data_IF_180076346484
#
_entry.id   IF_180076346484
#
_cell.length_a   1.000
_cell.length_b   1.000
_cell.length_c   1.000
_cell.angle_alpha   90.00
_cell.angle_beta   90.00
_cell.angle_gamma   90.00
#
_symmetry.space_group_name_H-M   'P 1'
#
loop_
_entity.id
_entity.type
_entity.pdbx_description
1 polymer ?
#
# COMPACT_ATOMS: atom_id res chain seq x y z
N UNK A 1 -4.88 -12.14 -3.03
CA UNK A 1 -5.31 -12.83 -4.23
C UNK A 1 -6.84 -12.79 -5.00
N UNK A 2 -6.96 -12.52 -5.95
CA UNK A 2 -8.73 -12.19 -5.94
C UNK A 2 -9.45 -13.63 -5.89
N UNK A 3 -10.77 -13.79 -5.02
CA UNK A 3 -11.67 -14.93 -4.92
C UNK A 3 -11.42 -16.09 -6.18
N UNK A 4 -11.86 -15.35 -7.43
CA UNK A 4 -12.20 -15.86 -8.74
C UNK A 4 -10.45 -16.64 -9.45
N UNK A 5 -9.33 -16.21 -8.89
CA UNK A 5 -8.08 -16.53 -9.12
C UNK A 5 -8.12 -17.89 -8.22
N UNK A 6 -8.26 -17.39 -7.00
CA UNK A 6 -8.29 -18.84 -6.54
C UNK A 6 -9.40 -20.03 -6.53
N UNK A 7 -10.45 -19.86 -6.95
CA UNK A 7 -11.42 -21.09 -7.40
C UNK A 7 -10.99 -21.48 -8.67
N UNK A 8 -10.80 -20.57 -9.59
CA UNK A 8 -9.99 -21.05 -10.52
C UNK A 8 -8.95 -21.91 -10.71
N UNK A 9 -7.96 -21.79 -9.44
CA UNK A 9 -6.54 -22.71 -8.90
C UNK A 9 -7.18 -23.91 -8.94
N UNK A 10 -8.12 -24.05 -8.29
CA UNK A 10 -8.68 -25.17 -7.37
C UNK A 10 -10.18 -25.93 -8.10
N UNK A 11 -10.43 -24.98 -8.97
CA UNK A 11 -11.88 -25.61 -9.58
C UNK A 11 -11.10 -26.78 -10.31
N UNK A 12 -11.57 -28.41 -10.32
CA UNK A 12 -11.33 -28.80 -11.18
C UNK A 12 -12.77 -29.18 -12.95
N UNK A 13 -13.30 -30.01 -12.81
CA UNK A 13 -14.55 -29.78 -13.96
C UNK A 13 -15.83 -29.65 -13.07
N UNK A 14 -16.12 -29.74 -11.82
CA UNK A 14 -16.91 -29.49 -11.32
C UNK A 14 -17.88 -28.25 -11.52
N UNK A 15 -18.24 -27.93 -10.57
CA UNK A 15 -19.59 -26.73 -10.49
C UNK A 15 -18.87 -25.80 -8.97
N UNK A 16 -19.42 -25.05 -9.27
CA UNK A 16 -19.23 -23.34 -7.75
C UNK A 16 -20.15 -23.53 -7.14
N UNK A 17 -20.39 -24.17 -6.20
CA UNK A 17 -21.67 -23.74 -5.19
C UNK A 17 -21.22 -22.92 -4.23
N UNK A 18 -22.26 -22.31 -4.33
CA UNK A 18 -22.02 -20.74 -3.32
C UNK A 18 -23.01 -20.82 -2.39
N UNK A 19 -22.77 -20.60 -1.10
CA UNK A 19 -23.60 -20.78 0.07
C UNK A 19 -22.33 -19.20 0.73
N UNK A 20 -23.88 -18.69 1.62
CA UNK A 20 -23.28 -17.28 2.15
C UNK A 20 -22.30 -16.03 1.63
N UNK A 21 -21.59 -16.94 0.89
CA UNK A 21 -21.30 -15.60 -0.43
C UNK A 21 -21.56 -16.15 -2.12
N UNK A 22 -21.88 -14.65 -2.45
CA UNK A 22 -22.33 -14.64 -4.11
C UNK A 22 -21.29 -14.34 -4.76
N UNK A 23 -20.73 -14.64 -5.97
CA UNK A 23 -19.48 -14.07 -6.83
C UNK A 23 -19.99 -13.21 -7.84
N UNK A 24 -19.98 -12.03 -7.51
CA UNK A 24 -20.61 -10.79 -8.99
C UNK A 24 -20.69 -11.79 -10.27
N UNK A 25 -21.65 -11.77 -10.91
CA UNK A 25 -21.67 -12.04 -12.34
C UNK A 25 -20.14 -11.56 -13.43
N UNK A 26 -19.50 -10.69 -12.97
CA UNK A 26 -18.37 -9.97 -13.67
C UNK A 26 -17.21 -10.89 -13.58
N UNK A 27 -17.27 -12.03 -11.90
CA UNK A 27 -15.92 -12.40 -11.78
C UNK A 27 -16.52 -14.22 -12.52
N UNK A 28 -17.20 -14.31 -12.68
CA UNK A 28 -17.98 -15.35 -12.89
C UNK A 28 -17.97 -15.78 -14.71
N UNK A 29 -17.49 -15.04 -15.82
CA UNK A 29 -17.02 -15.81 -17.24
C UNK A 29 -17.07 -17.66 -17.28
N UNK A 30 -17.82 -17.93 -17.90
CA UNK A 30 -17.61 -19.54 -18.41
C UNK A 30 -17.39 -20.51 -16.76
N UNK A 31 -18.02 -20.03 -15.66
CA UNK A 31 -17.62 -20.78 -14.77
C UNK A 31 -18.93 -21.28 -14.31
N UNK A 32 -19.83 -22.63 -14.05
CA UNK A 32 -21.11 -23.48 -13.91
C UNK A 32 -20.88 -23.12 -12.15
N UNK A 33 -22.40 -22.28 -12.08
CA UNK A 33 -22.33 -21.63 -10.97
C UNK A 33 -23.96 -22.44 -10.31
N UNK A 34 -24.00 -22.89 -9.27
CA UNK A 34 -25.29 -23.40 -8.80
C UNK A 34 -25.46 -21.81 -7.82
N UNK A 35 -26.89 -21.47 -7.45
CA UNK A 35 -27.00 -20.14 -6.75
C UNK A 35 -27.18 -20.52 -5.86
N UNK A 36 -26.91 -19.60 -4.99
CA UNK A 36 -27.01 -19.70 -2.98
C UNK A 36 -27.69 -20.01 -2.47
N UNK A 37 -28.83 -19.64 -3.04
CA UNK A 37 -30.03 -20.61 -2.39
C UNK A 37 -30.92 -21.78 -2.42
N UNK A 38 -30.05 -22.45 -3.75
CA UNK A 38 -30.20 -23.47 -4.06
C UNK A 38 -29.62 -24.35 -3.09
N UNK A 39 -30.30 -25.32 -2.36
CA UNK A 39 -29.47 -26.80 -1.78
C UNK A 39 -29.71 -27.64 -3.08
N UNK A 40 -28.51 -27.66 -3.46
CA UNK A 40 -27.55 -28.97 -4.46
C UNK A 40 -26.74 -29.48 -3.93
N UNK A 41 -26.85 -31.06 -3.61
CA UNK A 41 -25.83 -31.38 -2.91
C UNK A 41 -24.47 -31.92 -4.02
N UNK A 42 -23.43 -31.10 -3.23
CA UNK A 42 -22.36 -31.07 -4.24
C UNK A 42 -21.83 -32.88 -4.80
N UNK A 43 -21.49 -32.70 -6.02
CA UNK A 43 -20.82 -33.75 -7.09
C UNK A 43 -18.76 -33.89 -6.42
N UNK A 44 -18.42 -35.11 -7.00
CA UNK A 44 -16.94 -34.89 -6.64
C UNK A 44 -16.48 -34.26 -7.78
N UNK A 45 -15.42 -33.26 -7.08
CA UNK A 45 -14.65 -32.53 -7.60
C UNK A 45 -15.27 -31.32 -8.10
N UNK A 46 -16.43 -30.94 -7.71
CA UNK A 46 -17.33 -29.58 -7.15
C UNK A 46 -16.37 -29.09 -5.98
N UNK A 47 -16.42 -27.75 -6.18
CA UNK A 47 -16.03 -26.65 -5.18
C UNK A 47 -17.42 -25.90 -4.67
N UNK A 48 -17.39 -25.87 -3.32
CA UNK A 48 -18.21 -25.31 -2.17
C UNK A 48 -17.34 -23.95 -1.43
N UNK A 49 -18.24 -22.88 -2.35
CA UNK A 49 -17.55 -21.61 -1.57
C UNK A 49 -18.54 -21.23 -0.23
N UNK A 50 -17.74 -21.34 0.31
CA UNK A 50 -18.32 -21.11 2.44
C UNK A 50 -17.79 -19.64 2.24
N UNK A 51 -18.41 -18.39 3.58
CA UNK A 51 -18.76 -17.47 3.80
C UNK A 51 -18.87 -17.87 5.58
N UNK A 52 -17.94 -18.05 6.31
CA UNK A 52 -18.18 -17.89 7.82
C UNK A 52 -18.73 -16.52 7.96
N UNK A 53 -19.64 -16.91 9.42
CA UNK A 53 -20.27 -15.65 9.94
C UNK A 53 -19.62 -15.58 10.81
N UNK A 54 -19.75 -13.72 10.89
CA UNK A 54 -18.44 -12.84 11.63
C UNK A 54 -18.19 -12.83 12.91
N UNK A 55 -18.93 -13.95 13.23
CA UNK A 55 -19.14 -14.20 15.09
C UNK A 55 -17.69 -15.34 15.11
N UNK A 56 -17.56 -16.36 14.12
CA UNK A 56 -16.64 -16.85 14.36
C UNK A 56 -16.98 -18.35 15.00
N UNK A 57 -18.79 -18.39 14.62
CA UNK A 57 -19.07 -19.99 14.55
C UNK A 57 -18.61 -20.65 13.30
N UNK A 58 -18.17 -21.28 13.33
CA UNK A 58 -17.57 -22.32 12.25
C UNK A 58 -18.21 -23.71 12.47
N UNK A 59 -18.89 -24.18 13.55
CA UNK A 59 -19.51 -25.54 14.06
C UNK A 59 -20.62 -25.66 12.87
N UNK A 60 -21.14 -27.32 12.14
CA UNK A 60 -22.31 -26.68 11.49
C UNK A 60 -22.20 -26.02 10.08
N UNK A 61 -20.90 -25.22 9.10
CA UNK A 61 -20.85 -24.38 8.55
C UNK A 61 -20.71 -25.53 7.22
N UNK A 62 -19.65 -26.29 7.52
CA UNK A 62 -19.09 -27.18 6.53
C UNK A 62 -20.14 -28.67 6.93
N UNK A 63 -20.20 -28.71 5.50
CA UNK A 63 -21.08 -30.53 5.62
C UNK A 63 -20.08 -31.93 6.44
N UNK A 64 -20.53 -32.47 7.00
CA UNK A 64 -19.89 -33.62 7.15
C UNK A 64 -19.27 -34.94 6.32
N UNK A 65 -20.87 -34.88 5.70
CA UNK A 65 -21.07 -36.13 4.55
C UNK A 65 -20.17 -35.14 2.67
N UNK A 66 -19.68 -34.66 2.94
CA UNK A 66 -19.35 -33.84 1.61
C UNK A 66 -18.58 -35.67 0.63
N UNK A 67 -18.87 -35.00 -0.70
CA UNK A 67 -18.36 -36.11 -1.40
C UNK A 67 -16.45 -36.70 -1.43
N UNK A 68 -16.01 -37.66 -2.19
CA UNK A 68 -14.48 -37.45 -1.90
C UNK A 68 -13.97 -36.40 -2.94
N UNK A 69 -12.79 -35.83 -3.05
CA UNK A 69 -12.03 -34.68 -4.35
C UNK A 69 -12.96 -34.01 -3.96
N UNK A 70 -14.18 -33.60 -3.56
CA UNK A 70 -14.85 -31.86 -3.58
C UNK A 70 -13.78 -30.90 -2.61
N UNK A 71 -13.76 -30.01 -3.42
CA UNK A 71 -12.69 -28.72 -2.43
C UNK A 71 -13.93 -27.87 -1.66
N UNK A 72 -13.21 -26.95 -0.59
CA UNK A 72 -14.06 -26.27 0.24
C UNK A 72 -12.89 -24.88 -0.43
N UNK A 73 -13.54 -23.97 -0.42
CA UNK A 73 -12.90 -22.58 -0.17
C UNK A 73 -13.73 -21.66 1.30
N UNK A 74 -13.38 -21.53 2.03
CA UNK A 74 -13.92 -20.77 3.52
C UNK A 74 -13.21 -19.39 3.49
N UNK A 75 -14.58 -18.73 3.10
CA UNK A 75 -14.38 -17.07 3.10
C UNK A 75 -14.04 -16.80 4.86
N UNK A 76 -13.17 -16.39 5.56
CA UNK A 76 -12.77 -15.82 7.26
C UNK A 76 -12.71 -14.64 7.10
N UNK A 77 -14.21 -13.59 7.18
CA UNK A 77 -14.16 -12.21 7.21
C UNK A 77 -13.45 -11.71 8.34
N UNK A 78 -11.78 -11.68 8.40
CA UNK A 78 -10.93 -11.52 9.75
C UNK A 78 -10.27 -10.67 9.22
N UNK A 79 -9.18 -9.79 9.73
CA UNK A 79 -7.56 -9.35 9.84
C UNK A 79 -7.02 -10.82 9.57
N UNK A 80 -6.23 -11.38 9.14
CA UNK A 80 -4.76 -12.51 8.98
C UNK A 80 -4.50 -12.36 10.25
N UNK A 81 -3.99 -11.33 10.73
CA UNK A 81 -3.39 -11.26 12.48
C UNK A 81 -4.33 -11.81 13.26
N UNK A 82 -5.35 -11.99 13.02
CA UNK A 82 -6.76 -12.33 13.95
C UNK A 82 -7.28 -13.70 14.00
N UNK A 83 -6.57 -14.03 12.88
CA UNK A 83 -7.67 -15.09 12.44
C UNK A 83 -7.77 -16.60 13.64
N UNK A 84 -8.61 -16.44 13.68
CA UNK A 84 -8.85 -17.88 14.83
C UNK A 84 -9.04 -19.19 14.31
N UNK A 85 -7.18 -19.47 14.18
CA UNK A 85 -6.33 -20.90 13.71
C UNK A 85 -6.88 -21.83 14.35
N UNK A 86 -7.20 -22.10 15.76
CA UNK A 86 -7.41 -23.30 15.95
C UNK A 86 -8.87 -23.95 16.04
N UNK A 87 -10.01 -22.73 15.59
CA UNK A 87 -11.30 -23.39 15.00
C UNK A 87 -11.73 -23.53 13.93
N UNK A 88 -10.85 -23.16 13.15
CA UNK A 88 -10.74 -23.11 11.69
C UNK A 88 -10.47 -24.85 11.05
N UNK A 89 -8.98 -24.72 11.99
CA UNK A 89 -8.86 -25.87 11.69
C UNK A 89 -10.04 -27.43 12.30
N UNK A 90 -10.06 -26.90 13.63
CA UNK A 90 -10.87 -28.25 14.29
C UNK A 90 -12.34 -28.15 13.29
N UNK A 91 -12.74 -27.51 12.50
CA UNK A 91 -14.13 -27.39 11.71
C UNK A 91 -13.57 -28.42 10.57
N UNK A 92 -12.15 -27.78 9.85
CA UNK A 92 -11.79 -28.57 8.73
C UNK A 92 -11.94 -30.20 9.19
N UNK A 93 -11.27 -30.58 10.13
CA UNK A 93 -10.88 -31.56 11.27
C UNK A 93 -12.09 -32.88 11.37
N UNK A 94 -13.03 -32.06 11.83
CA UNK A 94 -14.58 -32.42 12.04
C UNK A 94 -15.51 -32.48 10.72
N UNK A 95 -15.20 -32.02 9.51
CA UNK A 95 -15.73 -32.14 8.22
C UNK A 95 -14.55 -33.49 7.67
N UNK A 96 -13.84 -33.85 7.73
CA UNK A 96 -12.87 -34.54 6.89
C UNK A 96 -12.03 -34.05 5.65
N UNK A 97 -11.81 -33.18 6.09
CA UNK A 97 -11.12 -31.80 4.85
C UNK A 97 -10.12 -31.48 5.35
N UNK A 98 -8.55 -32.04 4.47
CA UNK A 98 -7.55 -31.58 4.55
C UNK A 98 -7.00 -30.11 4.01
N UNK A 99 -6.29 -29.01 4.73
CA UNK A 99 -6.03 -28.23 4.52
C UNK A 99 -4.71 -28.42 2.88
N UNK A 100 -5.18 -27.42 2.38
CA UNK A 100 -4.64 -27.31 1.74
C UNK A 100 -3.76 -26.46 1.05
N UNK A 101 -4.06 -24.97 1.33
CA UNK A 101 -3.92 -23.34 0.86
C UNK A 101 -4.41 -22.60 1.89
N UNK A 102 -3.69 -21.59 2.56
CA UNK A 102 -4.45 -20.54 3.01
C UNK A 102 -3.92 -19.18 2.66
N UNK A 103 -4.44 -18.21 2.13
CA UNK A 103 -4.26 -16.90 1.49
C UNK A 103 -5.27 -15.75 1.60
N UNK A 104 -4.58 -14.35 2.01
CA UNK A 104 -5.23 -13.08 1.83
C UNK A 104 -6.00 -13.04 0.44
N UNK A 105 -7.52 -13.14 0.73
CA UNK A 105 -8.20 -12.72 -0.29
C UNK A 105 -8.37 -11.13 -0.53
N UNK A 106 -8.48 -10.75 -1.98
CA UNK A 106 -8.13 -9.00 -2.10
C UNK A 106 -9.51 -9.31 -3.05
N UNK A 107 -9.74 -7.93 -2.75
CA UNK A 107 -11.60 -7.05 -3.81
C UNK A 107 -12.20 -7.31 -2.95
N UNK A 108 -12.38 -7.39 -1.44
CA UNK A 108 -13.73 -7.40 -0.50
C UNK A 108 -13.75 -5.92 -0.11
N UNK A 109 -14.76 -5.52 0.86
CA UNK A 109 -14.65 -4.49 1.13
C UNK A 109 -14.17 -4.67 2.85
N UNK A 110 -14.26 -5.77 3.06
CA UNK A 110 -13.80 -5.99 4.72
C UNK A 110 -12.38 -7.07 4.21
N UNK A 111 -11.56 -6.78 5.37
CA UNK A 111 -10.29 -8.03 5.05
C UNK A 111 -10.80 -9.57 5.53
N UNK A 112 -10.36 -10.20 4.56
CA UNK A 112 -10.32 -11.70 4.25
C UNK A 112 -9.92 -12.83 4.14
N UNK A 113 -9.95 -13.45 5.01
CA UNK A 113 -9.01 -14.99 4.75
C UNK A 113 -9.41 -16.55 3.94
N UNK A 114 -9.29 -16.72 2.63
CA UNK A 114 -9.43 -17.48 1.98
C UNK A 114 -8.28 -19.04 2.18
N UNK A 115 -9.21 -19.69 2.88
CA UNK A 115 -9.04 -21.13 3.42
C UNK A 115 -9.43 -22.38 2.58
N UNK A 116 -8.37 -23.03 1.44
CA UNK A 116 -9.00 -23.82 0.49
C UNK A 116 -8.46 -25.48 1.38
N UNK A 117 -9.38 -25.93 1.25
CA UNK A 117 -9.43 -27.80 2.20
C UNK A 117 -9.54 -28.06 0.81
N UNK A 118 -9.45 -29.19 1.16
CA UNK A 118 -9.99 -30.75 0.12
C UNK A 118 -10.30 -31.77 1.07
N UNK A 119 -11.20 -32.69 0.54
CA UNK A 119 -12.19 -33.86 1.25
C UNK A 119 -11.42 -34.79 0.56
N UNK A 120 -10.81 -35.79 1.67
CA UNK A 120 -10.02 -36.69 1.03
C UNK A 120 -10.52 -38.14 1.69
N UNK A 121 -10.75 -39.17 1.55
CA UNK A 121 -11.14 -40.22 2.28
C UNK A 121 -9.65 -41.11 2.77
N UNK A 122 -8.47 -40.93 1.38
CA UNK A 122 -6.98 -41.52 1.75
C UNK A 122 -6.61 -40.42 2.64
N UNK A 123 -5.98 -40.37 3.67
CA UNK A 123 -4.41 -39.20 3.99
C UNK A 123 -3.39 -39.17 3.53
N UNK A 124 -3.44 -39.30 2.40
CA UNK A 124 -2.07 -38.86 1.45
C UNK A 124 -2.42 -38.06 -0.09
N UNK A 125 -2.22 -36.70 0.54
CA UNK A 125 -1.65 -35.82 -0.87
C UNK A 125 -1.54 -34.46 -0.28
N UNK A 126 -0.73 -33.50 -1.20
CA UNK A 126 0.45 -32.52 -0.92
C UNK A 126 0.38 -32.28 0.36
N UNK A 127 1.75 -32.01 0.91
CA UNK A 127 2.27 -30.95 1.84
C UNK A 127 2.13 -29.90 1.12
N UNK A 128 1.73 -28.86 2.20
CA UNK A 128 1.87 -27.02 1.80
C UNK A 128 3.60 -26.50 1.46
N UNK A 129 3.31 -26.27 0.30
CA UNK A 129 4.78 -25.97 0.30
C UNK A 129 5.60 -25.61 1.38
N UNK A 130 5.11 -24.47 2.54
CA UNK A 130 5.94 -24.32 3.93
C UNK A 130 6.57 -24.99 4.48
N UNK A 131 5.88 -26.16 4.65
CA UNK A 131 5.93 -27.59 5.38
C UNK A 131 7.11 -28.77 4.94
N UNK A 132 7.87 -28.66 3.70
CA UNK A 132 8.64 -29.12 3.30
C UNK A 132 9.84 -28.82 3.94
N UNK A 133 10.05 -28.22 4.29
CA UNK A 133 11.38 -28.02 5.10
C UNK A 133 11.96 -28.75 6.87
N UNK A 134 10.34 -29.27 7.14
CA UNK A 134 10.25 -29.37 8.44
C UNK A 134 10.15 -30.86 8.96
N UNK A 135 10.74 -31.81 8.18
CA UNK A 135 10.59 -33.20 8.11
C UNK A 135 11.47 -33.54 9.26
N UNK A 136 11.00 -34.55 10.06
CA UNK A 136 12.02 -35.48 10.24
C UNK A 136 11.44 -37.00 9.57
N UNK A 137 12.20 -37.56 9.48
CA UNK A 137 11.88 -39.07 8.64
C UNK A 137 11.43 -40.14 10.03
N UNK A 138 10.05 -39.86 9.85
CA UNK A 138 9.30 -40.68 10.49
C UNK A 138 8.34 -42.06 9.71
N UNK A 139 9.20 -43.02 9.38
CA UNK A 139 8.69 -44.40 9.20
C UNK A 139 7.60 -44.86 9.87
N UNK A 140 5.92 -44.87 9.97
CA UNK A 140 5.30 -45.72 10.66
C UNK A 140 4.01 -45.76 10.39
N UNK A 141 3.23 -46.92 10.49
CA UNK A 141 1.93 -47.29 10.17
C UNK A 141 0.75 -46.46 10.18
N UNK A 142 -0.77 -46.50 9.75
CA UNK A 142 -1.81 -46.32 10.31
C UNK A 142 -2.35 -46.12 11.80
N UNK A 143 -2.38 -44.63 12.13
CA UNK A 143 -2.55 -44.16 13.64
C UNK A 143 -2.85 -43.17 14.00
N UNK A 144 -3.71 -43.09 15.15
CA UNK A 144 -4.10 -41.85 15.26
C UNK A 144 -2.89 -40.56 15.57
N UNK A 145 -1.60 -40.88 14.93
CA UNK A 145 -0.60 -40.05 15.19
C UNK A 145 -0.74 -39.40 13.99
N UNK A 146 -1.50 -39.46 12.68
CA UNK A 146 -1.25 -39.20 11.41
C UNK A 146 -2.65 -38.04 11.77
N UNK A 147 -3.33 -38.06 12.35
CA UNK A 147 -4.36 -36.86 12.68
C UNK A 147 -3.87 -35.84 12.98
N UNK A 148 -2.87 -36.02 14.26
CA UNK A 148 -1.91 -35.39 15.20
C UNK A 148 -1.68 -34.05 14.10
N UNK A 149 -0.14 -35.16 13.11
CA UNK A 149 0.45 -34.72 12.12
C UNK A 149 -0.51 -33.60 11.27
N UNK A 150 -1.39 -33.69 10.54
CA UNK A 150 -2.46 -33.51 9.72
C UNK A 150 -2.70 -32.26 10.52
N UNK A 151 -3.14 -32.23 11.45
CA UNK A 151 -3.64 -31.25 11.96
C UNK A 151 -2.14 -30.01 12.96
N UNK A 152 -1.18 -30.06 13.07
CA UNK A 152 -0.06 -30.03 13.38
C UNK A 152 0.99 -29.14 11.68
N UNK A 153 0.70 -29.80 10.88
CA UNK A 153 0.38 -29.01 9.49
C UNK A 153 -0.58 -27.61 9.04
N UNK A 154 -1.52 -28.60 9.33
CA UNK A 154 -2.46 -27.07 9.29
C UNK A 154 -2.58 -25.93 10.04
N UNK A 155 -2.43 -26.20 10.93
CA UNK A 155 -1.79 -25.27 12.33
C UNK A 155 -0.80 -24.20 12.01
N UNK A 156 0.49 -24.99 11.41
CA UNK A 156 1.51 -24.57 10.95
C UNK A 156 1.25 -23.78 9.66
N UNK A 157 0.60 -23.49 8.85
CA UNK A 157 0.65 -22.85 7.90
C UNK A 157 -0.63 -21.82 8.07
N UNK A 158 -1.35 -21.46 8.77
CA UNK A 158 -2.12 -20.77 9.29
C UNK A 158 -1.44 -19.51 10.04
N UNK A 159 -0.42 -20.40 10.92
CA UNK A 159 0.43 -19.46 12.25
C UNK A 159 1.52 -18.71 11.24
N UNK A 160 2.36 -19.40 10.39
CA UNK A 160 2.86 -18.81 9.25
C UNK A 160 2.55 -17.74 9.15
N UNK A 161 1.08 -17.59 8.23
CA UNK A 161 0.74 -16.64 7.74
C UNK A 161 -0.01 -15.49 8.74
N UNK A 162 -0.49 -15.80 10.02
CA UNK A 162 -0.59 -15.19 10.89
C UNK A 162 0.56 -14.09 11.33
N UNK A 163 1.86 -14.55 11.60
CA UNK A 163 2.82 -14.20 12.34
C UNK A 163 3.45 -12.94 11.15
N UNK A 164 3.71 -13.90 9.82
CA UNK A 164 3.65 -12.95 8.79
C UNK A 164 2.90 -11.79 8.62
N UNK A 165 1.49 -11.83 8.81
CA UNK A 165 0.46 -10.35 8.80
C UNK A 165 1.29 -9.40 9.87
N UNK A 166 1.26 -10.02 10.98
CA UNK A 166 1.75 -9.44 12.40
C UNK A 166 3.04 -8.40 12.12
N UNK A 167 3.81 -9.09 11.26
CA UNK A 167 5.29 -8.73 11.41
C UNK A 167 4.78 -7.66 10.14
N UNK A 168 4.13 -7.52 9.22
CA UNK A 168 3.84 -6.17 8.15
C UNK A 168 3.31 -5.15 8.64
N UNK A 169 2.29 -5.46 9.70
CA UNK A 169 1.79 -4.40 10.24
C UNK A 169 2.68 -3.52 11.75
N UNK A 170 3.54 -4.27 12.27
CA UNK A 170 4.57 -3.72 12.95
C UNK A 170 5.43 -3.08 11.84
N UNK A 171 5.86 -3.71 10.81
CA UNK A 171 6.97 -2.73 9.94
C UNK A 171 6.35 -1.60 9.38
N UNK A 172 4.47 -1.56 9.15
CA UNK A 172 4.33 -0.61 8.75
C UNK A 172 4.33 0.95 9.76
N UNK A 173 4.04 0.24 10.68
CA UNK A 173 3.84 1.19 12.01
C UNK A 173 5.06 1.45 12.45
N UNK A 174 6.27 1.20 12.31
CA UNK A 174 7.68 1.25 12.62
C UNK A 174 8.11 2.18 10.84
N UNK A 175 7.82 1.93 9.92
CA UNK A 175 8.00 2.68 9.27
C UNK A 175 7.30 4.41 8.64
N UNK A 176 6.00 4.16 9.61
CA UNK A 176 4.99 5.29 9.95
C UNK A 176 5.82 6.46 11.09
N UNK A 177 5.74 5.85 11.61
CA UNK A 177 7.08 5.99 13.37
C UNK A 177 7.80 7.00 12.69
N UNK A 178 8.87 6.69 11.53
CA UNK A 178 10.20 6.90 11.24
C UNK A 178 9.58 8.28 10.41
N UNK A 179 8.70 8.00 9.55
CA UNK A 179 8.25 9.35 8.59
C UNK A 179 7.86 10.46 9.42
N UNK A 180 7.31 9.95 10.09
CA UNK A 180 6.62 10.65 11.38
C UNK A 180 7.70 11.65 11.80
N UNK A 181 8.86 11.23 12.55
CA UNK A 181 9.94 12.04 12.70
C UNK A 181 10.67 12.68 11.55
N UNK A 182 10.65 11.84 10.48
CA UNK A 182 11.50 13.15 9.67
C UNK A 182 10.15 14.41 9.38
N UNK A 183 9.07 14.10 9.16
CA UNK A 183 8.30 15.54 8.77
C UNK A 183 8.52 16.37 10.36
N UNK A 184 8.33 15.94 11.24
CA UNK A 184 8.49 16.90 12.67
C UNK A 184 10.01 17.33 12.89
N UNK A 185 11.05 16.27 12.23
CA UNK A 185 12.20 17.19 12.16
C UNK A 185 12.24 18.25 11.15
N UNK A 186 12.07 17.91 9.82
CA UNK A 186 11.52 19.01 9.16
C UNK A 186 10.91 20.36 9.37
N UNK A 187 9.46 19.88 10.13
CA UNK A 187 8.67 21.63 10.70
C UNK A 187 10.00 21.81 11.97
N UNK A 188 10.93 21.31 12.28
CA UNK A 188 11.90 22.25 13.40
C UNK A 188 12.76 22.75 12.33
N UNK A 189 13.43 22.07 11.09
CA UNK A 189 14.02 23.20 10.79
C UNK A 189 13.68 24.66 9.85
N UNK A 190 12.24 24.11 9.40
CA UNK A 190 11.60 25.50 8.72
C UNK A 190 11.25 26.36 10.15
N UNK A 191 11.16 26.11 11.17
CA UNK A 191 10.56 26.87 12.54
C UNK A 191 11.92 27.73 12.62
N UNK A 192 13.02 26.75 12.63
CA UNK A 192 14.53 27.57 12.83
C UNK A 192 15.05 28.67 11.31
N UNK A 193 14.61 28.37 10.26
CA UNK A 193 14.47 29.09 9.38
C UNK A 193 14.13 30.54 9.33
N UNK A 194 12.94 30.20 9.70
CA UNK A 194 11.93 31.68 10.51
C UNK A 194 12.35 32.14 11.52
N UNK A 195 12.95 31.75 12.23
CA UNK A 195 13.71 32.89 13.23
C UNK A 195 14.47 33.01 12.78
N UNK A 196 15.34 32.92 11.85
CA UNK A 196 16.50 33.72 11.63
C UNK A 196 16.66 34.70 10.65
N UNK A 197 15.21 35.09 9.73
CA UNK A 197 14.84 35.66 8.87
C UNK A 197 14.42 36.96 9.55
N UNK A 198 14.43 37.50 11.25
CA UNK A 198 14.23 38.80 11.51
C UNK A 198 15.70 39.33 11.48
N UNK A 199 16.62 38.81 11.82
CA UNK A 199 18.17 39.55 11.52
C UNK A 199 18.86 39.51 10.51
N UNK A 200 18.21 39.12 9.35
CA UNK A 200 18.89 38.75 7.61
C UNK A 200 17.63 40.58 7.25
N UNK A 201 16.53 40.28 7.80
CA UNK A 201 15.95 41.62 7.62
C UNK A 201 16.22 42.79 8.42
N UNK A 202 16.76 42.91 9.56
CA UNK A 202 17.71 43.84 10.00
C UNK A 202 19.48 44.30 9.53
N UNK A 203 19.80 43.23 8.65
CA UNK A 203 21.01 43.28 8.03
C UNK A 203 20.38 43.98 6.79
N UNK A 204 19.23 43.86 6.03
CA UNK A 204 19.46 43.79 4.72
C UNK A 204 18.49 45.52 4.80
N UNK A 205 17.68 45.69 6.13
CA UNK A 205 17.25 47.62 6.42
C UNK A 205 18.58 48.35 6.64
N UNK A 206 19.74 47.73 7.38
CA UNK A 206 20.31 48.21 7.24
C UNK A 206 21.70 48.93 6.16
N UNK A 207 21.63 47.86 5.39
CA UNK A 207 22.54 48.40 4.03
C UNK A 207 21.80 49.06 2.97
N UNK A 208 20.16 48.61 3.22
CA UNK A 208 19.24 49.95 2.02
C UNK A 208 19.48 51.42 2.83
N UNK A 209 19.54 51.90 4.42
CA UNK A 209 19.55 52.67 4.99
C UNK A 209 21.33 53.46 4.16
N UNK A 210 22.00 52.75 4.60
CA UNK A 210 23.65 53.30 4.28
C UNK A 210 23.74 53.62 2.34
N UNK A 211 23.29 52.48 2.05
CA UNK A 211 22.60 52.90 0.13
C UNK A 211 22.04 54.15 -0.26
N UNK A 212 21.21 54.40 0.57
CA UNK A 212 20.87 55.99 1.01
C UNK A 212 21.44 56.99 1.41
N UNK A 213 22.30 56.90 2.18
CA UNK A 213 23.07 57.93 2.70
C UNK A 213 23.81 58.25 1.39
N UNK A 214 24.99 57.13 0.94
CA UNK A 214 25.55 56.84 -0.32
C UNK A 214 25.06 57.57 -1.15
N UNK A 215 24.06 57.52 -1.72
CA UNK A 215 23.19 58.31 -2.91
C UNK A 215 22.72 59.69 -2.82
N UNK A 216 22.28 59.77 -1.60
CA UNK A 216 22.01 61.05 -0.83
C UNK A 216 23.21 62.35 -0.79
N UNK A 217 24.63 61.76 -0.47
CA UNK A 217 26.05 62.36 -0.44
C UNK A 217 25.96 62.76 -1.95
N UNK A 218 26.41 61.63 -3.15
CA UNK A 218 26.45 61.80 -4.22
C UNK A 218 25.99 62.52 -4.93
N UNK A 219 24.18 62.72 -4.93
CA UNK A 219 23.78 63.84 -5.24
C UNK A 219 23.78 65.37 -4.68
N UNK A 220 24.56 65.24 -3.64
CA UNK A 220 25.10 66.56 -3.36
C UNK A 220 26.07 67.14 -4.02
N UNK A 221 27.08 65.80 -4.12
CA UNK A 221 28.42 66.21 -4.90
C UNK A 221 27.99 66.82 -6.38
N UNK A 222 27.33 66.23 -6.53
CA UNK A 222 26.87 66.17 -8.43
C UNK A 222 25.90 67.66 -8.46
N UNK A 223 25.31 68.06 -7.64
CA UNK A 223 25.02 69.48 -7.28
C UNK A 223 26.04 70.22 -7.09
N UNK A 224 26.89 70.42 -6.27
CA UNK A 224 28.04 71.16 -6.22
C UNK A 224 28.97 71.30 -7.29
N UNK A 225 29.16 70.25 -8.17
CA UNK A 225 29.82 69.87 -9.13
C UNK A 225 29.20 70.84 -10.52
N UNK A 226 27.29 70.99 -10.87
CA UNK A 226 27.18 71.30 -11.17
C UNK A 226 27.05 73.17 -11.10
N UNK A 227 27.31 73.73 -10.03
CA UNK A 227 26.72 74.61 -9.56
C UNK A 227 28.25 75.33 -9.29
N UNK A 228 29.11 74.41 -10.06
CA UNK A 228 30.51 75.26 -9.90
C UNK A 228 30.87 75.97 -11.47
N UNK A 229 31.18 77.26 -11.20
CA UNK A 229 32.09 78.21 -12.05
C UNK A 229 32.63 77.66 -13.00
N UNK A 230 33.06 76.73 -12.88
CA UNK A 230 34.03 75.91 -13.98
C UNK A 230 33.06 74.90 -15.01
N UNK A 231 32.24 74.09 -14.51
CA UNK A 231 30.92 73.04 -14.88
C UNK A 231 30.31 74.02 -15.89
N UNK A 232 29.77 75.10 -15.20
CA UNK A 232 29.02 76.31 -16.17
C UNK A 232 29.52 76.56 -16.98
N UNK A 233 30.53 77.22 -17.23
CA UNK A 233 31.28 77.60 -18.11
C UNK A 233 31.77 76.58 -19.65
N UNK A 234 31.98 75.24 -18.81
CA UNK A 234 32.16 73.84 -19.82
C UNK A 234 31.03 73.43 -19.96
N UNK A 235 29.27 73.29 -19.81
CA UNK A 235 28.60 72.88 -20.31
C UNK A 235 27.80 74.37 -21.17
N UNK A 236 28.18 75.76 -20.88
CA UNK A 236 27.61 76.61 -22.06
C UNK A 236 28.86 76.71 -22.99
N UNK A 237 30.22 76.14 -23.16
CA UNK A 237 30.91 75.77 -23.94
C UNK A 237 30.98 74.81 -24.82
N UNK A 238 30.33 73.55 -24.28
CA UNK A 238 29.64 72.61 -24.98
C UNK A 238 28.38 72.71 -25.88
N UNK A 239 27.88 73.46 -25.05
CA UNK A 239 26.25 74.03 -25.92
C UNK A 239 26.85 74.95 -26.86
N UNK A 240 27.30 75.54 -27.00
CA UNK A 240 27.96 76.51 -28.32
C UNK A 240 28.78 75.85 -29.17
N UNK A 241 29.59 75.06 -28.92
CA UNK A 241 30.06 74.13 -29.46
C UNK A 241 28.78 72.88 -30.50
N UNK A 242 27.69 72.63 -29.77
CA UNK A 242 27.27 71.80 -30.68
C UNK A 242 26.32 72.68 -31.74
N UNK A 243 26.07 74.15 -31.47
CA UNK A 243 25.54 75.33 -32.74
C UNK A 243 26.52 75.40 -33.33
N UNK A 244 27.65 75.51 -33.58
CA UNK A 244 28.85 76.04 -34.08
C UNK A 244 29.31 74.90 -35.38
N UNK A 245 28.43 73.59 -35.07
CA UNK A 245 28.62 72.61 -36.49
C UNK A 245 27.48 72.78 -37.55
N UNK A 246 26.61 73.42 -37.11
CA UNK A 246 25.07 73.96 -37.96
C UNK A 246 25.18 75.24 -38.89
N UNK A 247 26.46 75.51 -39.45
CA UNK A 247 26.11 75.74 -40.81
C UNK A 247 26.10 74.90 -42.12
N UNK A 248 25.05 75.17 -42.75
CA UNK A 248 24.40 74.59 -43.82
C UNK A 248 25.43 74.77 -45.29
N UNK A 249 26.05 73.90 -45.59
CA UNK A 249 26.54 74.31 -46.40
C UNK A 249 26.07 73.91 -48.17
N UNK A 250 25.58 74.60 -49.20
CA UNK A 250 25.40 74.13 -50.21
C UNK A 250 25.02 75.54 -51.41
N UNK A 251 25.18 75.68 -52.53
CA UNK A 251 26.01 75.56 -53.43
C UNK A 251 26.71 76.00 -54.45
N UNK A 252 28.19 76.01 -55.27
CA UNK A 252 28.32 76.46 -56.18
C UNK A 252 27.61 76.09 -57.19
N UNK A 253 27.56 77.07 -58.21
CA UNK A 253 27.55 76.44 -59.88
C UNK A 253 29.08 76.44 -60.51
#
# INVERSE_FOLDING_TARGET
MLIRELILHHLGNGAVHQRGYTLPPSQTPGLRLHPAEEQVDPEPGDLLLLRAPGDGELSGLIDDDLPEGTTVVLLVPTDPAELPVGRVVNALIGAGLQLVEAVVASGQREPTVAVVARRSAATVLPLPTAARALEPAVVGPDGPEKDVLARLLAESVLENLTSRARERVLLAELGGAEDGRRNAEREQQALEQLRALPDELSTVKAEQAALKVERDALKKRLGQVESSTTYRLASKLAGVSGAVRRLPGRPRR
#
